data_IF_951380207130
#
_entry.id   IF_951380207130
#
_cell.length_a   1.000
_cell.length_b   1.000
_cell.length_c   1.000
_cell.angle_alpha   90.00
_cell.angle_beta   90.00
_cell.angle_gamma   90.00
#
_symmetry.space_group_name_H-M   'P 1'
#
loop_
_entity.id
_entity.type
_entity.pdbx_description
1 polymer ?
#
# COMPACT_ATOMS: atom_id res chain seq x y z
N UNK A 1 -7.07 29.35 -41.64
CA UNK A 1 -7.90 28.76 -39.86
C UNK A 1 -8.17 27.18 -40.05
N UNK A 2 -7.60 26.45 -39.78
CA UNK A 2 -8.11 24.84 -39.23
C UNK A 2 -8.63 24.74 -38.07
N UNK A 3 -10.00 24.53 -38.62
CA UNK A 3 -10.89 23.70 -37.38
C UNK A 3 -9.90 22.89 -36.31
N UNK A 4 -9.83 23.65 -34.84
CA UNK A 4 -9.24 22.27 -33.69
C UNK A 4 -10.79 21.50 -33.35
N UNK A 5 -10.59 20.30 -34.42
CA UNK A 5 -11.15 19.13 -33.43
C UNK A 5 -11.82 19.02 -32.16
N UNK A 6 -12.59 18.25 -32.04
CA UNK A 6 -12.77 18.37 -30.31
C UNK A 6 -11.80 17.56 -29.61
N UNK A 7 -10.91 18.09 -28.41
CA UNK A 7 -10.06 16.84 -27.91
C UNK A 7 -10.81 16.01 -27.67
N UNK A 8 -10.30 14.63 -28.48
CA UNK A 8 -11.28 13.36 -27.93
C UNK A 8 -10.64 13.27 -26.24
N UNK A 9 -10.82 13.33 -25.60
CA UNK A 9 -10.71 12.74 -24.14
C UNK A 9 -11.01 11.45 -24.07
N UNK A 10 -10.24 10.63 -24.76
CA UNK A 10 -10.54 9.45 -24.68
C UNK A 10 -10.67 8.55 -23.19
N UNK A 11 -11.56 8.66 -22.62
CA UNK A 11 -12.02 7.97 -21.37
C UNK A 11 -12.19 6.51 -21.49
N UNK A 12 -11.01 5.93 -20.69
CA UNK A 12 -11.44 4.69 -20.86
C UNK A 12 -11.97 3.89 -20.34
N UNK A 13 -13.04 4.68 -19.66
CA UNK A 13 -14.22 4.22 -18.58
C UNK A 13 -15.34 3.08 -19.76
N UNK A 14 -15.19 3.44 -21.05
CA UNK A 14 -15.82 1.71 -21.71
C UNK A 14 -15.32 0.46 -21.72
N UNK A 15 -13.93 0.68 -21.43
CA UNK A 15 -13.17 -0.64 -21.15
C UNK A 15 -13.28 -1.46 -19.77
N UNK A 16 -13.10 -0.15 -18.87
CA UNK A 16 -13.03 -0.51 -17.47
C UNK A 16 -14.20 -1.83 -17.10
N UNK A 17 -14.16 -2.90 -16.84
CA UNK A 17 -14.86 -3.70 -16.32
C UNK A 17 -15.55 -3.13 -14.72
N UNK A 18 -17.14 -2.89 -14.78
CA UNK A 18 -17.76 -3.01 -13.01
C UNK A 18 -17.30 -3.78 -11.99
N UNK A 19 -16.81 -4.54 -12.72
CA UNK A 19 -15.65 -5.62 -11.49
C UNK A 19 -14.38 -4.92 -10.91
N UNK A 20 -14.01 -4.59 -11.99
CA UNK A 20 -12.54 -3.71 -11.46
C UNK A 20 -12.76 -2.35 -11.59
N UNK A 21 -13.82 -1.78 -11.96
CA UNK A 21 -14.27 -0.68 -11.18
C UNK A 21 -14.42 -0.46 -9.50
N UNK A 22 -15.03 -1.84 -9.21
CA UNK A 22 -15.39 -1.83 -7.66
C UNK A 22 -13.89 -2.24 -7.03
N UNK A 23 -13.64 -2.93 -7.49
CA UNK A 23 -12.33 -3.34 -6.79
C UNK A 23 -11.14 -2.37 -6.45
N UNK A 24 -11.29 -1.46 -7.24
CA UNK A 24 -10.38 -0.36 -7.71
C UNK A 24 -11.04 0.77 -6.05
N UNK A 25 -12.29 1.19 -6.18
CA UNK A 25 -12.83 1.68 -4.95
C UNK A 25 -12.50 1.18 -4.03
N UNK A 26 -12.63 -0.27 -3.64
CA UNK A 26 -12.09 -0.63 -2.42
C UNK A 26 -10.85 -0.83 -2.03
N UNK A 27 -10.05 -0.75 -3.15
CA UNK A 27 -8.86 -0.55 -2.96
C UNK A 27 -8.47 1.46 -2.83
N UNK A 28 -9.37 2.24 -3.06
CA UNK A 28 -8.83 3.18 -2.87
C UNK A 28 -9.38 3.63 -1.51
N UNK A 29 -10.60 3.13 -0.98
CA UNK A 29 -11.22 2.95 0.41
C UNK A 29 -10.33 2.70 1.67
N UNK A 30 -9.99 1.84 1.44
CA UNK A 30 -9.18 0.93 2.37
C UNK A 30 -7.74 1.32 3.13
N UNK A 31 -7.01 1.52 2.42
CA UNK A 31 -5.38 2.06 2.66
C UNK A 31 -5.46 3.44 2.62
N UNK A 32 -6.56 4.37 1.74
CA UNK A 32 -6.30 6.05 2.19
C UNK A 32 -6.90 6.28 3.19
N UNK A 33 -8.35 5.12 4.29
CA UNK A 33 -8.81 5.23 5.21
C UNK A 33 -8.08 4.78 6.28
N UNK A 34 -6.99 4.18 6.50
CA UNK A 34 -6.16 3.39 7.06
C UNK A 34 -6.88 2.51 7.77
N UNK A 35 -7.96 1.51 7.21
CA UNK A 35 -8.96 0.54 7.70
C UNK A 35 -8.42 -0.46 7.61
N UNK A 36 -8.71 -1.30 8.30
CA UNK A 36 -8.27 -3.02 8.29
C UNK A 36 -9.24 -3.26 6.63
N UNK A 37 -8.47 -4.71 6.63
CA UNK A 37 -9.07 -4.99 5.10
C UNK A 37 -10.60 -5.87 5.15
N UNK A 38 -10.46 -6.47 6.56
CA UNK A 38 -12.16 -6.63 7.09
C UNK A 38 -12.90 -5.77 6.88
N UNK A 39 -12.85 -4.53 6.77
CA UNK A 39 -13.72 -3.26 6.88
C UNK A 39 -14.81 -3.83 5.22
N UNK A 40 -14.32 -3.92 4.11
CA UNK A 40 -15.61 -4.29 2.95
C UNK A 40 -15.95 -5.68 3.77
N UNK A 41 -16.11 -6.75 4.21
CA UNK A 41 -16.88 -7.67 5.06
C UNK A 41 -18.03 -7.05 6.41
N UNK A 42 -17.62 -5.90 6.81
CA UNK A 42 -18.28 -5.45 8.24
C UNK A 42 -19.88 -5.52 7.86
N UNK A 43 -20.91 -5.67 8.38
CA UNK A 43 -22.53 -5.55 8.24
C UNK A 43 -22.51 -3.83 7.92
N UNK A 44 -22.10 -3.53 9.60
CA UNK A 44 -22.29 -1.61 9.32
C UNK A 44 -21.83 -1.05 7.80
N UNK A 45 -20.30 -1.38 7.78
CA UNK A 45 -20.33 -1.21 6.42
C UNK A 45 -20.83 -1.45 5.11
N UNK A 46 -21.39 -2.37 4.59
CA UNK A 46 -22.24 -3.34 3.49
C UNK A 46 -23.51 -2.25 3.84
N UNK A 47 -24.03 -2.13 5.08
CA UNK A 47 -25.28 -1.03 5.03
C UNK A 47 -25.41 0.06 4.76
N UNK A 48 -24.20 0.72 4.64
CA UNK A 48 -24.17 2.09 4.76
C UNK A 48 -23.47 3.17 2.97
N UNK A 49 -22.72 1.98 2.34
CA UNK A 49 -21.88 1.73 1.24
C UNK A 49 -22.98 1.44 -0.20
N UNK A 50 -22.52 2.28 -0.86
CA UNK A 50 -22.97 1.98 -2.42
C UNK A 50 -22.18 0.80 -3.38
N UNK A 51 -21.39 0.68 -2.97
CA UNK A 51 -20.23 -0.08 -3.41
C UNK A 51 -20.63 -1.60 -3.27
N UNK A 52 -20.60 -2.32 -4.67
CA UNK A 52 -21.00 -4.09 -4.15
C UNK A 52 -20.19 -4.69 -3.57
N UNK A 53 -20.75 -5.44 -2.73
CA UNK A 53 -20.14 -6.40 -2.12
C UNK A 53 -18.92 -7.15 -2.22
N UNK A 54 -18.16 -7.18 -1.96
CA UNK A 54 -16.70 -7.64 -1.76
C UNK A 54 -15.91 -8.53 -0.48
N UNK A 55 -15.51 -10.03 -0.74
CA UNK A 55 -14.69 -10.56 0.47
C UNK A 55 -13.29 -10.08 0.63
N UNK A 56 -12.81 -10.29 1.36
CA UNK A 56 -11.27 -9.91 1.58
C UNK A 56 -10.65 -10.86 1.10
N UNK A 57 -11.04 -11.91 0.89
CA UNK A 57 -10.19 -12.76 0.21
C UNK A 57 -9.82 -12.44 -1.30
N UNK A 58 -10.28 -11.74 -2.09
CA UNK A 58 -10.88 -11.00 -3.84
C UNK A 58 -10.04 -10.00 -3.45
N UNK A 59 -9.57 -9.20 -2.54
CA UNK A 59 -8.64 -7.78 -2.58
C UNK A 59 -7.47 -8.03 -2.25
N UNK A 60 -7.06 -8.92 -1.08
CA UNK A 60 -5.72 -8.82 -0.33
C UNK A 60 -4.99 -9.85 -1.59
N UNK A 61 -5.19 -11.01 -1.87
CA UNK A 61 -4.53 -11.92 -2.11
C UNK A 61 -3.63 -11.37 -3.77
N UNK A 62 -4.38 -11.31 -4.71
CA UNK A 62 -4.39 -10.53 -5.97
C UNK A 62 -4.32 -9.02 -6.15
N UNK A 63 -5.39 -8.34 -5.48
CA UNK A 63 -4.76 -6.69 -5.54
C UNK A 63 -3.65 -5.80 -5.18
N UNK A 64 -3.96 -6.21 -3.48
CA UNK A 64 -2.79 -5.94 -2.78
C UNK A 64 -1.10 -6.28 -3.13
N UNK A 65 -0.81 -7.20 -3.93
CA UNK A 65 0.41 -7.81 -4.14
C UNK A 65 0.45 -6.92 -5.64
N UNK A 66 -0.42 -6.23 -6.49
CA UNK A 66 -0.03 -5.85 -7.53
C UNK A 66 0.00 -3.68 -7.28
N UNK A 67 -0.46 -3.60 -6.51
CA UNK A 67 -0.53 -2.10 -5.45
C UNK A 67 0.96 -2.46 -4.87
N UNK A 68 1.99 -3.08 -4.02
CA UNK A 68 2.92 -3.13 -3.63
C UNK A 68 3.71 -2.97 -5.11
N UNK A 69 3.69 -3.77 -6.12
CA UNK A 69 4.59 -4.02 -7.29
C UNK A 69 4.52 -2.64 -8.06
N UNK A 70 2.91 -1.80 -8.01
CA UNK A 70 2.90 -0.74 -8.12
C UNK A 70 3.90 0.94 -7.92
N UNK A 71 3.65 0.33 -6.27
CA UNK A 71 3.98 1.47 -5.54
C UNK A 71 5.71 1.15 -5.52
N UNK A 72 6.62 0.06 -5.49
CA UNK A 72 7.81 -0.44 -5.26
C UNK A 72 8.19 0.19 -6.56
N UNK A 73 8.01 0.09 -7.84
CA UNK A 73 8.09 0.88 -9.17
C UNK A 73 7.86 2.26 -9.16
N UNK A 74 7.04 2.68 -8.60
CA UNK A 74 7.10 4.73 -8.38
C UNK A 74 8.29 4.70 -7.49
N UNK A 75 8.34 4.26 -6.03
CA UNK A 75 9.34 4.60 -5.20
C UNK A 75 10.28 4.68 -5.82
N UNK A 76 10.94 3.18 -7.00
CA UNK A 76 12.28 3.23 -7.60
C UNK A 76 12.57 3.85 -8.42
N UNK A 77 11.18 4.45 -9.35
CA UNK A 77 11.57 6.00 -9.99
C UNK A 77 11.41 6.80 -9.50
N UNK A 78 11.01 7.35 -8.53
CA UNK A 78 11.48 8.75 -7.38
C UNK A 78 12.31 8.85 -6.67
N UNK A 79 12.86 7.64 -6.56
CA UNK A 79 14.16 7.68 -5.37
C UNK A 79 15.65 7.94 -6.05
N UNK A 80 16.21 8.91 -5.28
CA UNK A 80 17.69 9.34 -5.91
C UNK A 80 18.60 8.28 -6.04
N UNK A 81 20.08 8.41 -6.41
CA UNK A 81 20.84 7.36 -7.01
C UNK A 81 21.76 7.20 -5.31
N UNK A 82 21.56 8.18 -4.65
CA UNK A 82 22.11 8.69 -3.04
C UNK A 82 21.21 9.03 -2.11
N UNK A 83 20.88 8.11 -1.42
CA UNK A 83 19.81 8.16 -0.26
C UNK A 83 20.70 7.77 1.22
N UNK A 84 20.02 8.26 2.08
CA UNK A 84 20.08 7.79 3.48
C UNK A 84 19.51 6.69 3.45
N UNK A 85 19.54 5.72 5.05
CA UNK A 85 18.90 4.88 5.17
C UNK A 85 18.75 4.53 6.58
N UNK A 86 17.01 5.16 7.05
CA UNK A 86 16.50 5.20 8.22
C UNK A 86 15.78 4.02 9.01
N UNK A 87 16.35 3.45 9.83
CA UNK A 87 15.95 2.41 11.10
C UNK A 87 15.08 3.05 11.96
N UNK A 88 13.48 3.04 12.42
CA UNK A 88 12.97 2.82 12.98
C UNK A 88 12.00 1.98 13.60
N UNK A 89 12.05 1.79 14.83
CA UNK A 89 11.81 0.76 15.80
C UNK A 89 10.74 1.06 16.54
N UNK A 90 10.03 0.20 16.60
CA UNK A 90 8.47 0.35 17.36
C UNK A 90 8.24 -1.36 18.49
N UNK A 91 7.65 -1.25 19.51
CA UNK A 91 7.07 -2.56 19.86
C UNK A 91 5.60 -2.19 19.92
N UNK A 92 4.80 -3.16 20.10
CA UNK A 92 3.44 -3.69 20.02
C UNK A 92 3.50 -4.60 20.81
N UNK A 93 2.77 -4.76 22.21
CA UNK A 93 2.70 -6.02 23.19
C UNK A 93 4.27 -6.43 23.41
N UNK A 94 4.70 -7.99 23.03
CA UNK A 94 6.01 -8.79 23.13
C UNK A 94 6.26 -8.24 21.98
N UNK A 95 5.68 -7.95 20.74
CA UNK A 95 6.49 -8.35 19.55
C UNK A 95 7.30 -6.64 19.21
N UNK A 96 8.53 -6.82 18.73
CA UNK A 96 9.30 -5.70 17.97
C UNK A 96 9.58 -5.72 16.54
N UNK A 97 9.09 -4.58 15.77
CA UNK A 97 9.49 -4.11 14.72
C UNK A 97 10.21 -3.38 14.00
N UNK A 98 10.67 -3.31 13.26
CA UNK A 98 12.02 -2.36 12.62
C UNK A 98 11.28 -1.95 10.70
N UNK A 99 10.98 -1.05 10.62
CA UNK A 99 10.77 0.14 9.52
C UNK A 99 12.06 0.38 8.84
N UNK A 100 12.15 -0.21 8.08
CA UNK A 100 13.36 0.66 6.97
C UNK A 100 12.97 1.64 5.78
N UNK A 101 13.59 2.84 6.14
CA UNK A 101 13.18 4.12 5.33
C UNK A 101 14.38 4.39 4.08
N UNK A 102 14.10 4.83 2.85
CA UNK A 102 15.05 5.31 2.15
C UNK A 102 14.53 6.98 2.66
N UNK A 103 15.61 7.25 2.43
CA UNK A 103 15.38 9.02 2.58
C UNK A 103 16.18 10.28 2.00
N UNK A 104 15.64 10.68 1.31
CA UNK A 104 16.23 11.11 0.23
C UNK A 104 16.12 12.99 0.70
N UNK A 105 16.62 13.97 -0.23
CA UNK A 105 16.09 15.32 -0.11
C UNK A 105 16.15 15.85 -1.79
N UNK A 106 15.36 15.79 -1.98
CA UNK A 106 14.10 16.02 -3.45
C UNK A 106 13.80 18.16 -3.18
N UNK A 107 14.03 18.91 -4.12
CA UNK A 107 13.39 20.49 -3.87
C UNK A 107 13.81 20.69 -2.60
N UNK A 108 14.46 20.72 -1.73
CA UNK A 108 14.60 21.44 0.08
C UNK A 108 13.78 20.15 0.67
N UNK A 109 12.93 19.54 0.39
CA UNK A 109 12.03 18.55 1.03
C UNK A 109 12.48 17.37 1.31
N UNK A 110 12.53 16.93 2.75
CA UNK A 110 12.90 15.99 3.05
C UNK A 110 11.92 14.32 2.54
N UNK A 111 11.67 13.43 1.52
CA UNK A 111 11.20 12.48 1.26
C UNK A 111 11.46 11.06 2.09
N UNK A 112 10.83 10.12 2.70
CA UNK A 112 11.03 9.16 3.23
C UNK A 112 10.08 8.15 2.74
N UNK A 113 10.30 7.38 2.20
CA UNK A 113 9.92 6.27 1.42
C UNK A 113 10.10 5.05 1.77
N UNK A 114 9.03 4.18 2.82
CA UNK A 114 8.87 2.78 3.80
C UNK A 114 9.56 1.53 2.28
N UNK A 115 10.80 0.92 2.67
CA UNK A 115 11.28 -0.15 2.09
C UNK A 115 11.16 -1.29 2.58
N UNK A 116 10.85 -1.29 4.03
CA UNK A 116 10.25 -2.62 4.80
C UNK A 116 9.85 -2.26 6.00
N UNK A 117 9.02 -3.19 6.05
CA UNK A 117 8.44 -3.41 7.77
C UNK A 117 8.47 -5.08 8.05
N UNK A 118 8.92 -5.43 9.09
CA UNK A 118 9.22 -6.88 9.88
C UNK A 118 9.53 -6.97 11.08
N UNK A 119 8.84 -7.83 11.79
CA UNK A 119 9.02 -8.20 13.19
C UNK A 119 10.34 -8.48 13.59
N UNK A 120 11.00 -8.11 14.27
CA UNK A 120 12.37 -8.49 14.56
C UNK A 120 11.95 -9.66 15.24
N UNK A 121 12.87 -11.01 14.50
CA UNK A 121 12.94 -11.95 15.00
C UNK A 121 14.11 -12.06 16.35
N UNK A 122 13.11 -12.46 17.66
CA UNK A 122 14.57 -12.93 18.60
C UNK A 122 15.47 -13.90 18.56
N UNK A 123 16.82 -13.78 18.94
CA UNK A 123 17.80 -15.25 18.94
C UNK A 123 17.02 -16.18 19.43
N UNK A 124 17.27 -17.29 18.95
CA UNK A 124 16.86 -18.73 19.94
C UNK A 124 17.93 -18.55 21.14
N UNK A 125 16.54 -18.70 22.00
CA UNK A 125 17.07 -18.74 23.22
C UNK A 125 18.62 -20.18 23.62
N UNK A 126 19.65 -19.15 24.09
CA UNK A 126 20.69 -19.90 24.72
C UNK A 126 20.40 -21.32 25.22
N UNK A 127 20.42 -22.62 24.38
CA UNK A 127 20.67 -23.45 25.20
C UNK A 127 21.27 -23.10 27.07
N UNK A 128 21.01 -23.30 27.96
CA UNK A 128 21.42 -22.90 29.25
C UNK A 128 22.00 -24.31 29.48
N UNK A 129 23.29 -25.07 28.55
CA UNK A 129 23.83 -26.12 28.67
C UNK A 129 25.00 -25.54 29.69
N UNK A 130 25.44 -26.08 30.59
CA UNK A 130 26.06 -26.01 31.67
C UNK A 130 26.49 -24.86 32.79
N UNK A 131 26.06 -25.33 34.27
CA UNK A 131 27.31 -26.33 34.80
C UNK A 131 26.24 -26.87 35.84
#
# INVERSE_FOLDING_TARGET
MLAAGPGRTDSLLPWITKKAQNRFAWLEWIPFGNLSFSFCEQKTTRRYTNLPDIARKHLWPADMEKVTVAVEGKIAAEMLDCFGILFDGWTHDSEHFVAVFACDEIDEAEWRSLLAMAPVLEPPEEDSETA
#
